data_IF_217844089110
#
_entry.id   IF_217844089110
#
_cell.length_a   1.000
_cell.length_b   1.000
_cell.length_c   1.000
_cell.angle_alpha   90.00
_cell.angle_beta   90.00
_cell.angle_gamma   90.00
#
_symmetry.space_group_name_H-M   'P 1'
#
loop_
_entity.id
_entity.type
_entity.pdbx_description
1 polymer ?
#
# COMPACT_ATOMS: atom_id res chain seq x y z
N UNK A 1 -44.83 -6.11 -45.45
CA UNK A 1 -44.23 -7.11 -44.46
C UNK A 1 -43.19 -6.37 -44.00
N UNK A 2 -43.19 -5.46 -43.53
CA UNK A 2 -41.66 -4.54 -43.48
C UNK A 2 -41.86 -4.55 -41.59
N UNK A 3 -41.14 -5.56 -41.21
CA UNK A 3 -41.70 -5.85 -39.94
C UNK A 3 -39.64 -6.48 -39.46
N UNK A 4 -39.54 -5.67 -37.50
CA UNK A 4 -39.09 -6.23 -37.09
C UNK A 4 -37.19 -5.80 -37.27
N UNK A 5 -36.42 -5.85 -38.05
CA UNK A 5 -35.33 -5.66 -37.91
C UNK A 5 -34.39 -4.03 -37.79
N UNK A 6 -35.45 -2.89 -38.57
CA UNK A 6 -35.20 -1.71 -38.25
C UNK A 6 -35.40 -1.22 -36.92
N UNK A 7 -36.19 -1.90 -35.59
CA UNK A 7 -36.02 -1.35 -34.38
C UNK A 7 -34.48 -1.62 -33.76
N UNK A 8 -34.26 -2.77 -33.90
CA UNK A 8 -32.71 -3.24 -33.38
C UNK A 8 -31.35 -2.56 -33.44
N UNK A 9 -31.79 -1.52 -34.63
CA UNK A 9 -30.54 -0.69 -35.23
C UNK A 9 -30.47 0.89 -34.47
N UNK A 10 -31.61 1.36 -34.24
CA UNK A 10 -31.73 2.37 -33.42
C UNK A 10 -31.76 2.56 -32.12
N UNK A 11 -31.44 0.77 -31.21
CA UNK A 11 -31.24 0.98 -29.93
C UNK A 11 -29.74 1.06 -29.30
N UNK A 12 -29.10 1.61 -30.45
CA UNK A 12 -27.37 1.00 -29.94
C UNK A 12 -26.53 2.68 -30.30
N UNK A 13 -27.74 3.63 -30.97
CA UNK A 13 -26.99 5.03 -30.67
C UNK A 13 -27.49 5.54 -29.86
N UNK A 14 -27.71 5.48 -28.59
CA UNK A 14 -28.48 6.49 -27.58
C UNK A 14 -27.87 6.69 -26.14
N UNK A 15 -26.14 5.97 -25.83
CA UNK A 15 -25.30 5.66 -25.19
C UNK A 15 -24.15 6.60 -25.32
N UNK A 16 -24.23 7.76 -25.29
CA UNK A 16 -23.46 8.85 -25.50
C UNK A 16 -23.73 10.36 -24.79
N UNK A 17 -25.28 10.61 -24.22
CA UNK A 17 -25.43 11.63 -23.96
C UNK A 17 -26.12 11.97 -22.71
N UNK A 18 -25.94 10.65 -21.75
CA UNK A 18 -26.83 11.20 -20.61
C UNK A 18 -26.02 10.28 -19.29
N UNK A 19 -25.27 11.31 -18.78
CA UNK A 19 -24.27 11.24 -17.97
C UNK A 19 -24.01 13.06 -17.07
N UNK A 20 -24.64 14.10 -17.14
CA UNK A 20 -24.44 15.25 -16.22
C UNK A 20 -25.68 15.33 -15.22
N UNK A 21 -26.02 14.41 -14.33
CA UNK A 21 -26.69 15.14 -13.32
C UNK A 21 -26.54 14.06 -12.02
N UNK A 22 -25.82 14.25 -11.30
CA UNK A 22 -25.47 13.39 -9.88
C UNK A 22 -26.54 13.77 -9.04
N UNK A 23 -27.74 12.91 -8.42
CA UNK A 23 -27.90 13.31 -7.24
C UNK A 23 -26.85 12.34 -6.08
N UNK A 24 -26.53 13.34 -5.04
CA UNK A 24 -26.01 13.00 -4.25
C UNK A 24 -26.66 12.17 -3.28
N UNK A 25 -25.91 10.70 -3.11
CA UNK A 25 -27.65 9.31 -2.38
C UNK A 25 -26.03 8.70 -1.77
N UNK A 26 -26.48 7.90 -0.68
CA UNK A 26 -25.51 7.84 0.18
C UNK A 26 -24.98 6.32 -0.04
N UNK A 27 -24.17 5.34 0.43
CA UNK A 27 -24.22 4.26 0.58
C UNK A 27 -24.14 2.98 -0.55
N UNK A 28 -23.16 2.36 -0.87
CA UNK A 28 -22.84 0.86 -1.26
C UNK A 28 -21.56 0.85 -0.99
N UNK A 29 -21.07 0.33 -0.13
CA UNK A 29 -19.67 -0.15 -0.42
C UNK A 29 -19.60 -1.79 0.03
N UNK A 30 -18.75 -2.28 -2.08
CA UNK A 30 -18.60 -3.53 -2.00
C UNK A 30 -18.74 -3.58 -3.66
N UNK A 31 -17.75 -2.87 -4.62
CA UNK A 31 -17.96 -3.31 -5.69
C UNK A 31 -16.49 -2.92 -6.21
N UNK A 32 -15.48 -2.79 -5.85
CA UNK A 32 -14.37 -2.95 -6.17
C UNK A 32 -13.61 -4.26 -7.31
N UNK A 33 -14.34 -5.49 -7.33
CA UNK A 33 -13.62 -6.90 -7.54
C UNK A 33 -14.67 -6.81 -8.69
N UNK A 34 -15.98 -6.86 -8.16
CA UNK A 34 -17.07 -6.94 -8.89
C UNK A 34 -17.90 -5.67 -10.10
N UNK A 35 -16.99 -4.39 -9.71
CA UNK A 35 -17.10 -3.46 -10.70
C UNK A 35 -15.97 -4.22 -12.17
N UNK A 36 -14.86 -4.74 -11.65
CA UNK A 36 -13.94 -5.07 -12.17
C UNK A 36 -14.48 -5.78 -13.17
N UNK A 37 -14.89 -7.12 -12.53
CA UNK A 37 -15.59 -8.26 -13.14
C UNK A 37 -16.79 -8.30 -14.42
N UNK A 38 -17.19 -6.84 -13.61
CA UNK A 38 -18.35 -6.25 -14.67
C UNK A 38 -17.86 -5.55 -15.84
N UNK A 39 -16.90 -4.74 -16.05
CA UNK A 39 -16.10 -4.73 -16.55
C UNK A 39 -15.50 -5.27 -17.69
N UNK A 40 -14.81 -6.07 -17.04
CA UNK A 40 -14.66 -7.27 -18.05
C UNK A 40 -15.61 -8.11 -18.54
N UNK A 41 -16.45 -8.40 -17.80
CA UNK A 41 -18.01 -8.84 -18.70
C UNK A 41 -18.29 -7.55 -19.93
N UNK A 42 -18.69 -6.63 -19.42
CA UNK A 42 -18.54 -5.59 -20.49
C UNK A 42 -18.34 -5.56 -22.04
N UNK A 43 -16.64 -5.49 -21.08
CA UNK A 43 -15.74 -5.47 -22.76
C UNK A 43 -15.49 -7.05 -23.21
N UNK A 44 -16.74 -8.35 -22.67
CA UNK A 44 -16.15 -9.44 -23.64
C UNK A 44 -17.69 -9.78 -23.99
N UNK A 45 -18.62 -9.07 -23.61
CA UNK A 45 -20.00 -8.25 -24.25
C UNK A 45 -20.27 -7.67 -25.25
N UNK A 46 -19.00 -6.62 -25.49
CA UNK A 46 -19.09 -5.97 -26.66
C UNK A 46 -17.54 -6.73 -27.78
N UNK A 47 -16.74 -7.14 -27.77
CA UNK A 47 -16.19 -8.40 -28.34
C UNK A 47 -16.86 -9.29 -29.14
N UNK A 48 -18.29 -9.63 -28.61
CA UNK A 48 -18.90 -10.82 -29.01
C UNK A 48 -19.89 -9.21 -29.90
N UNK A 49 -20.23 -8.42 -29.55
CA UNK A 49 -21.24 -7.84 -30.36
C UNK A 49 -20.29 -7.12 -31.60
N UNK A 50 -19.04 -7.07 -31.83
CA UNK A 50 -18.06 -6.23 -32.68
C UNK A 50 -18.21 -7.77 -33.30
N UNK A 51 -18.17 -8.92 -33.43
CA UNK A 51 -17.77 -10.43 -33.93
C UNK A 51 -18.88 -10.56 -34.84
N UNK A 52 -19.90 -10.52 -33.90
CA UNK A 52 -21.36 -10.64 -34.26
C UNK A 52 -21.61 -9.63 -36.00
N UNK A 53 -21.10 -8.50 -35.73
CA UNK A 53 -21.38 -7.46 -36.45
C UNK A 53 -20.32 -7.36 -38.06
N UNK A 54 -19.44 -8.06 -37.42
CA UNK A 54 -18.50 -8.61 -38.40
C UNK A 54 -18.90 -9.90 -39.14
N UNK A 55 -19.25 -10.69 -38.67
CA UNK A 55 -19.65 -11.88 -39.62
C UNK A 55 -20.56 -11.77 -40.29
N UNK A 56 -21.87 -10.64 -39.50
CA UNK A 56 -23.63 -10.27 -40.49
C UNK A 56 -23.34 -9.47 -41.57
N UNK A 57 -21.89 -8.80 -41.34
CA UNK A 57 -21.76 -7.29 -42.64
C UNK A 57 -22.56 -6.48 -42.42
N UNK A 58 -23.02 -5.95 -41.29
CA UNK A 58 -24.13 -4.67 -40.90
C UNK A 58 -23.18 -3.47 -40.61
N UNK A 59 -21.96 -3.48 -40.16
CA UNK A 59 -21.29 -2.59 -39.87
C UNK A 59 -20.18 -2.19 -40.69
N UNK A 60 -19.79 -0.28 -40.86
CA UNK A 60 -18.66 -0.76 -41.79
C UNK A 60 -17.15 -1.17 -41.48
N UNK A 61 -16.17 -1.94 -42.04
CA UNK A 61 -15.05 -2.44 -41.60
C UNK A 61 -13.52 -1.22 -40.43
N UNK A 62 -13.90 -0.25 -41.24
CA UNK A 62 -12.94 0.58 -40.37
C UNK A 62 -13.89 0.87 -38.81
N UNK A 63 -15.03 1.05 -38.95
CA UNK A 63 -15.75 1.38 -38.03
C UNK A 63 -15.32 0.31 -37.00
N UNK A 64 -15.40 -1.14 -37.29
CA UNK A 64 -14.98 -2.28 -36.53
C UNK A 64 -13.35 -2.33 -35.56
N UNK A 65 -12.86 -1.59 -36.79
CA UNK A 65 -11.40 -1.63 -36.26
C UNK A 65 -11.53 -0.40 -35.73
N UNK A 66 -11.86 0.59 -35.50
CA UNK A 66 -11.33 1.52 -34.62
C UNK A 66 -12.49 0.79 -33.00
N UNK A 67 -13.57 0.11 -33.12
CA UNK A 67 -13.81 -0.09 -31.56
C UNK A 67 -13.26 -1.47 -31.36
N UNK A 68 -12.20 -1.88 -31.58
CA UNK A 68 -11.66 -3.13 -31.65
C UNK A 68 -9.98 -2.46 -30.93
N UNK A 69 -9.83 -0.96 -31.11
CA UNK A 69 -9.04 -0.45 -31.24
C UNK A 69 -9.29 -0.04 -29.59
N UNK A 70 -10.51 0.41 -28.87
CA UNK A 70 -11.07 1.25 -27.93
C UNK A 70 -11.10 0.17 -27.29
N UNK A 71 -11.86 -0.99 -27.13
CA UNK A 71 -11.90 -1.90 -26.58
C UNK A 71 -10.44 -2.71 -25.98
N UNK A 72 -9.29 -2.58 -26.71
CA UNK A 72 -7.97 -2.90 -26.57
C UNK A 72 -7.47 -2.03 -25.76
N UNK A 73 -7.53 -0.39 -25.97
CA UNK A 73 -7.28 0.69 -25.25
C UNK A 73 -7.37 0.39 -23.53
N UNK A 74 -9.04 -0.01 -23.53
CA UNK A 74 -9.41 -0.25 -22.35
C UNK A 74 -9.08 -1.87 -21.26
N UNK A 75 -8.86 -2.58 -22.02
CA UNK A 75 -8.23 -3.78 -21.48
C UNK A 75 -6.63 -3.73 -21.28
N UNK A 76 -6.46 -2.90 -21.79
CA UNK A 76 -4.97 -2.44 -21.08
C UNK A 76 -4.88 -1.83 -19.94
N UNK A 77 -5.63 -0.68 -19.83
CA UNK A 77 -6.43 0.28 -18.37
C UNK A 77 -7.07 -0.84 -17.60
N UNK A 78 -7.34 -2.34 -17.47
CA UNK A 78 -7.36 -3.19 -16.49
C UNK A 78 -6.09 -4.33 -15.70
N UNK A 79 -6.09 -3.44 -14.71
CA UNK A 79 -5.03 -3.93 -14.54
C UNK A 79 -5.26 -5.35 -13.14
N UNK A 80 -4.15 -6.37 -13.63
CA UNK A 80 -4.34 -7.67 -12.98
C UNK A 80 -4.45 -7.48 -11.36
N UNK A 81 -5.24 -8.09 -10.66
CA UNK A 81 -5.14 -7.66 -9.13
C UNK A 81 -4.51 -8.76 -8.27
N UNK A 82 -3.77 -8.66 -7.57
CA UNK A 82 -3.04 -9.64 -7.12
C UNK A 82 -3.07 -10.36 -5.46
N UNK A 83 -3.93 -9.06 -4.90
CA UNK A 83 -4.34 -8.94 -3.85
C UNK A 83 -5.83 -7.90 -3.60
N UNK A 84 -6.70 -7.92 -2.86
CA UNK A 84 -7.65 -6.94 -2.09
C UNK A 84 -8.38 -7.39 -1.24
N UNK A 85 -8.39 -6.29 -0.71
CA UNK A 85 -8.80 -6.22 0.84
C UNK A 85 -9.79 -4.89 1.29
N UNK A 86 -11.01 -4.82 1.76
CA UNK A 86 -11.76 -3.60 2.26
C UNK A 86 -12.23 -3.73 3.52
N UNK A 87 -11.76 -5.15 4.10
CA UNK A 87 -12.53 -5.04 5.48
C UNK A 87 -14.31 -5.25 5.82
N UNK A 88 -14.62 -5.07 4.74
CA UNK A 88 -16.17 -4.97 4.64
C UNK A 88 -17.00 -5.95 5.76
N UNK A 89 -16.24 -7.11 5.05
CA UNK A 89 -17.02 -8.44 5.77
C UNK A 89 -17.05 -8.45 7.18
N UNK A 90 -15.25 -7.32 8.00
CA UNK A 90 -15.78 -7.39 9.32
C UNK A 90 -14.61 -8.94 10.13
N UNK A 91 -13.92 -9.09 9.19
CA UNK A 91 -13.21 -10.16 9.47
C UNK A 91 -12.10 -10.82 8.21
N UNK A 92 -11.05 -10.14 8.94
CA UNK A 92 -9.77 -10.10 8.29
C UNK A 92 -9.14 -11.78 8.10
N UNK A 93 -9.80 -12.77 9.06
CA UNK A 93 -9.55 -14.39 9.11
C UNK A 93 -9.99 -14.72 8.16
N UNK A 94 -11.00 -14.44 7.20
CA UNK A 94 -11.13 -15.37 6.34
C UNK A 94 -10.98 -14.94 4.49
N UNK A 95 -11.60 -14.69 3.40
CA UNK A 95 -10.86 -14.13 2.85
C UNK A 95 -11.34 -12.68 1.88
N UNK A 96 -9.54 -12.23 1.84
CA UNK A 96 -8.24 -12.77 1.89
C UNK A 96 -8.13 -13.19 3.44
N UNK A 97 -7.21 -14.06 3.43
CA UNK A 97 -6.64 -14.75 5.01
C UNK A 97 -5.48 -13.55 5.23
N UNK A 98 -5.66 -12.67 6.14
CA UNK A 98 -4.59 -12.52 7.04
C UNK A 98 -4.18 -13.08 8.74
N UNK A 99 -2.94 -12.85 8.88
CA UNK A 99 -2.73 -13.77 9.61
C UNK A 99 -1.74 -13.01 10.84
N UNK A 100 -2.18 -12.30 12.16
CA UNK A 100 -1.07 -11.95 13.00
C UNK A 100 -0.12 -12.68 13.52
N UNK A 101 1.08 -11.97 13.08
CA UNK A 101 2.22 -12.58 13.99
C UNK A 101 2.80 -11.51 14.66
N UNK A 102 2.26 -10.45 15.39
CA UNK A 102 2.74 -10.12 16.77
C UNK A 102 1.37 -8.93 16.61
N UNK A 103 1.39 -8.26 18.05
CA UNK A 103 0.40 -7.73 18.46
C UNK A 103 -1.05 -7.16 18.53
N UNK A 104 -1.66 -6.71 18.21
CA UNK A 104 -3.55 -6.97 18.40
C UNK A 104 -3.61 -6.02 16.77
N UNK A 105 -4.95 -6.59 16.59
CA UNK A 105 -5.44 -6.21 15.11
C UNK A 105 -7.15 -6.82 15.40
N UNK A 106 -8.12 -5.95 15.12
CA UNK A 106 -9.25 -5.94 15.03
C UNK A 106 -10.02 -4.96 14.02
N UNK A 107 -11.33 -5.93 13.54
CA UNK A 107 -12.22 -4.61 12.51
C UNK A 107 -13.10 -4.28 12.93
N UNK A 108 -13.15 -3.11 12.72
CA UNK A 108 -13.94 -1.73 13.65
C UNK A 108 -15.25 -1.97 12.95
N UNK A 109 -16.45 -1.61 13.86
CA UNK A 109 -17.50 -1.45 13.14
C UNK A 109 -17.87 -0.38 12.21
N UNK A 110 -17.17 0.85 12.00
CA UNK A 110 -16.73 1.40 10.53
C UNK A 110 -15.99 0.25 9.65
N UNK A 111 -15.70 -0.78 9.59
CA UNK A 111 -15.19 -1.69 8.52
C UNK A 111 -13.33 -1.82 7.96
N UNK A 112 -13.46 -0.98 9.33
CA UNK A 112 -11.55 -0.92 8.76
C UNK A 112 -11.03 -1.57 9.79
N UNK A 113 -9.46 -2.43 9.29
CA UNK A 113 -8.49 -2.88 10.14
C UNK A 113 -8.20 -1.98 11.18
N UNK A 114 -8.15 -2.11 12.32
CA UNK A 114 -7.31 -0.97 12.81
C UNK A 114 -6.41 -1.88 14.23
N UNK A 115 -5.26 -1.14 14.25
CA UNK A 115 -4.17 -1.56 15.59
C UNK A 115 -3.77 -0.80 16.38
N UNK A 116 -3.90 -0.73 17.61
CA UNK A 116 -2.94 0.11 18.37
C UNK A 116 -2.30 -0.58 19.11
N UNK A 117 -0.32 0.51 18.89
CA UNK A 117 0.47 0.14 20.13
C UNK A 117 0.96 1.31 20.55
N UNK A 118 1.01 1.17 22.33
CA UNK A 118 1.45 1.57 23.34
C UNK A 118 2.87 1.75 23.31
N UNK A 119 3.06 3.49 24.02
CA UNK A 119 4.52 3.66 24.39
C UNK A 119 4.65 2.59 25.75
N UNK A 120 5.45 2.56 25.69
CA UNK A 120 6.06 2.06 27.42
C UNK A 120 6.37 3.13 27.99
N UNK A 121 5.19 3.27 28.96
CA UNK A 121 5.37 4.22 30.30
C UNK A 121 6.61 3.66 30.62
N UNK A 122 7.52 4.61 30.75
CA UNK A 122 8.84 4.35 32.27
C UNK A 122 8.33 3.91 33.17
N UNK A 123 9.03 2.92 33.77
CA UNK A 123 8.75 2.11 35.03
C UNK A 123 9.55 2.92 36.28
N UNK A 124 8.94 3.49 36.86
CA UNK A 124 9.11 4.52 37.66
C UNK A 124 9.87 3.77 38.77
N UNK A 125 11.44 4.48 38.65
CA UNK A 125 12.29 3.75 39.39
C UNK A 125 12.25 3.47 41.17
N UNK A 126 11.25 2.49 41.32
CA UNK A 126 11.45 2.37 42.69
C UNK A 126 13.43 2.01 42.88
N UNK A 127 13.85 2.99 43.51
CA UNK A 127 15.25 2.88 43.82
C UNK A 127 15.48 1.95 44.79
N UNK A 128 15.77 0.26 44.73
CA UNK A 128 16.11 -0.60 45.02
C UNK A 128 17.57 -0.75 44.26
N UNK A 129 18.79 -0.51 45.39
CA UNK A 129 20.18 -0.37 44.65
C UNK A 129 20.59 -1.90 44.49
N UNK A 130 21.20 -2.17 43.75
CA UNK A 130 22.07 -3.43 43.26
C UNK A 130 22.99 -3.45 41.94
N UNK A 131 23.49 -2.25 42.06
CA UNK A 131 24.24 -2.41 41.18
C UNK A 131 25.32 -3.57 40.23
N UNK A 132 25.22 -4.37 39.25
CA UNK A 132 26.13 -5.17 38.63
C UNK A 132 26.09 -5.63 37.02
N UNK A 133 24.35 -5.33 36.31
CA UNK A 133 24.13 -5.39 35.11
C UNK A 133 24.27 -4.36 34.02
N UNK A 134 24.31 -3.04 34.29
CA UNK A 134 24.35 -2.20 33.09
C UNK A 134 25.86 -1.74 32.40
N UNK A 135 26.70 -2.28 33.08
CA UNK A 135 28.84 -2.18 32.69
C UNK A 135 28.83 -2.47 31.55
N UNK A 136 27.87 -3.84 31.16
CA UNK A 136 28.24 -4.52 29.99
C UNK A 136 27.74 -4.16 28.62
N UNK A 137 26.38 -3.55 28.60
CA UNK A 137 26.08 -2.68 27.64
C UNK A 137 26.58 -1.63 27.07
N UNK A 138 27.28 -1.14 28.14
CA UNK A 138 27.47 0.44 28.00
C UNK A 138 28.93 0.03 27.17
N UNK A 139 29.56 -0.67 27.60
CA UNK A 139 30.78 -1.19 26.90
C UNK A 139 30.81 -1.71 25.59
N UNK A 140 30.02 -2.51 25.40
CA UNK A 140 29.93 -2.83 23.71
C UNK A 140 29.67 -1.89 22.82
N UNK A 141 28.81 -0.56 23.39
CA UNK A 141 28.57 0.38 22.24
C UNK A 141 29.73 1.30 22.47
N UNK A 142 30.49 1.48 23.53
CA UNK A 142 31.77 2.44 23.34
C UNK A 142 32.85 1.61 22.50
N UNK A 143 33.01 0.92 22.76
CA UNK A 143 34.07 -0.21 21.99
C UNK A 143 33.63 -0.33 19.94
N UNK A 144 32.68 0.31 20.00
CA UNK A 144 32.16 0.56 18.19
C UNK A 144 32.26 2.26 17.72
N UNK A 145 32.48 2.75 18.73
CA UNK A 145 32.70 4.62 18.46
C UNK A 145 34.29 5.04 18.19
N UNK A 146 34.92 4.34 19.23
CA UNK A 146 37.02 4.67 19.57
C UNK A 146 37.89 4.41 18.08
N UNK A 147 36.97 3.93 16.81
CA UNK A 147 37.66 3.51 16.09
C UNK A 147 38.00 4.59 15.21
N UNK A 148 37.13 6.10 15.31
CA UNK A 148 37.50 7.29 14.60
C UNK A 148 37.80 8.28 15.66
N UNK A 149 39.18 8.97 15.51
CA UNK A 149 39.63 10.15 15.83
C UNK A 149 39.53 10.36 17.59
N UNK A 150 41.05 10.46 17.73
CA UNK A 150 41.80 11.23 18.77
C UNK A 150 41.22 12.65 18.67
N UNK A 151 40.56 13.39 19.49
CA UNK A 151 41.20 14.79 20.04
C UNK A 151 39.97 15.12 21.06
N UNK A 152 41.40 16.18 22.05
CA UNK A 152 40.40 16.30 22.99
C UNK A 152 39.78 17.57 23.14
N UNK A 153 38.68 17.54 24.42
CA UNK A 153 38.12 18.88 24.97
C UNK A 153 36.73 19.39 24.27
N UNK A 154 35.94 19.31 24.76
CA UNK A 154 35.30 20.55 25.21
C UNK A 154 33.75 20.07 25.72
N UNK A 155 32.97 19.93 26.82
CA UNK A 155 32.20 19.83 27.52
C UNK A 155 31.27 20.98 26.69
N UNK A 156 29.95 20.13 26.68
CA UNK A 156 28.33 20.78 26.38
C UNK A 156 27.83 19.73 26.49
N UNK A 157 26.31 20.02 27.42
CA UNK A 157 25.68 18.56 27.40
C UNK A 157 24.63 18.66 26.58
N UNK A 158 24.90 17.77 25.53
CA UNK A 158 24.16 16.62 24.68
C UNK A 158 22.82 16.27 25.57
N UNK A 159 21.66 16.80 25.32
CA UNK A 159 20.19 16.60 25.85
C UNK A 159 20.06 15.12 25.15
N UNK A 160 20.40 14.33 26.01
CA UNK A 160 20.02 12.63 25.50
C UNK A 160 18.66 12.62 25.41
N UNK A 161 18.15 12.65 23.92
CA UNK A 161 16.49 12.46 23.36
C UNK A 161 16.42 11.27 24.12
N UNK A 162 15.70 10.70 24.60
CA UNK A 162 15.43 9.04 25.58
C UNK A 162 14.54 8.87 24.14
N UNK A 163 14.81 7.68 23.59
CA UNK A 163 14.30 6.72 23.01
C UNK A 163 13.37 6.06 23.35
N UNK A 164 12.07 6.94 23.18
CA UNK A 164 11.26 6.18 23.71
C UNK A 164 11.09 4.87 23.20
N UNK A 165 10.48 3.80 24.11
CA UNK A 165 10.28 2.59 23.91
C UNK A 165 8.79 2.26 24.03
N UNK A 166 8.24 1.54 22.62
CA UNK A 166 6.91 0.97 22.61
C UNK A 166 6.98 -0.48 22.83
N UNK A 167 5.90 -0.72 23.36
CA UNK A 167 5.56 -1.77 23.35
C UNK A 167 5.66 -2.98 22.08
N UNK A 168 5.66 -4.68 21.93
CA UNK A 168 5.78 -5.07 20.67
C UNK A 168 5.24 -4.46 19.70
N UNK A 169 5.68 -4.43 18.59
CA UNK A 169 5.27 -3.76 17.30
C UNK A 169 4.06 -4.65 16.95
N UNK A 170 2.97 -4.18 16.59
CA UNK A 170 1.60 -5.38 15.95
C UNK A 170 2.02 -5.64 14.40
N UNK A 171 2.02 -6.85 14.17
CA UNK A 171 2.50 -7.17 12.91
C UNK A 171 1.01 -8.15 12.04
N UNK A 172 0.64 -8.00 10.77
CA UNK A 172 0.07 -8.43 10.17
C UNK A 172 0.11 -8.88 9.05
N UNK A 173 0.12 -10.49 8.60
CA UNK A 173 0.77 -10.52 7.04
C UNK A 173 -0.30 -11.32 6.42
N UNK A 174 -0.19 -11.22 5.38
CA UNK A 174 -0.68 -12.11 3.94
C UNK A 174 0.04 -12.76 3.24
N UNK A 175 -0.52 -13.98 2.55
CA UNK A 175 0.62 -14.96 1.61
C UNK A 175 -0.60 -14.71 0.33
N UNK A 176 0.20 -13.86 -0.20
CA UNK A 176 -0.31 -13.82 -1.94
C UNK A 176 0.94 -13.93 -2.81
N UNK A 177 1.00 -14.28 -3.91
CA UNK A 177 2.19 -14.02 -5.49
C UNK A 177 2.34 -12.60 -5.83
N UNK A 178 2.90 -12.01 -5.68
CA UNK A 178 3.06 -10.33 -6.14
C UNK A 178 4.42 -10.41 -6.88
N UNK A 179 4.20 -10.25 -8.83
CA UNK A 179 5.16 -9.90 -9.33
C UNK A 179 6.55 -8.65 -8.75
N UNK A 180 7.46 -8.91 -9.32
CA UNK A 180 8.52 -7.91 -8.78
C UNK A 180 7.81 -6.47 -9.81
N UNK A 181 7.00 -6.22 -10.98
CA UNK A 181 6.60 -5.74 -11.36
C UNK A 181 4.79 -5.40 -10.33
N UNK A 182 4.88 -3.90 -9.58
CA UNK A 182 3.29 -4.23 -8.53
C UNK A 182 3.20 -2.77 -8.70
N UNK A 183 1.86 -2.39 -8.42
CA UNK A 183 0.77 -1.30 -7.03
C UNK A 183 0.64 -1.81 -5.81
N UNK A 184 1.20 -1.19 -4.95
CA UNK A 184 0.20 -1.50 -3.65
C UNK A 184 -0.27 0.11 -2.94
N UNK A 185 -1.70 -0.17 -2.92
CA UNK A 185 -2.64 0.73 -2.77
C UNK A 185 -2.96 1.04 -1.66
N UNK A 186 -2.87 1.50 -0.80
CA UNK A 186 -3.28 1.54 0.78
C UNK A 186 -4.13 2.54 1.11
N UNK A 187 -5.04 2.86 1.61
CA UNK A 187 -6.04 3.57 2.14
C UNK A 187 -6.32 3.58 3.81
N UNK A 188 -5.77 4.62 4.41
CA UNK A 188 -5.47 4.21 5.79
C UNK A 188 -6.07 5.76 7.01
N UNK A 189 -6.62 5.82 7.97
CA UNK A 189 -6.07 6.44 8.86
C UNK A 189 -5.88 6.81 9.95
N UNK A 190 -5.15 7.68 10.44
CA UNK A 190 -4.47 7.92 11.62
C UNK A 190 -4.51 8.92 13.01
N UNK A 191 -4.56 8.41 13.98
CA UNK A 191 -4.92 9.92 14.82
C UNK A 191 -3.38 10.28 15.10
N UNK A 192 -3.84 11.66 15.54
CA UNK A 192 -2.54 12.08 15.73
C UNK A 192 -1.62 11.36 16.72
N UNK A 193 -0.11 10.91 17.00
CA UNK A 193 0.31 9.46 17.44
C UNK A 193 1.83 10.11 17.50
N UNK A 194 2.45 9.75 17.86
CA UNK A 194 4.15 9.18 17.64
C UNK A 194 4.14 7.70 17.44
N UNK A 195 5.03 7.46 16.35
CA UNK A 195 5.22 5.80 15.67
C UNK A 195 5.38 5.63 14.24
N UNK A 196 5.22 4.81 13.74
CA UNK A 196 5.84 4.36 12.63
C UNK A 196 4.65 3.47 11.84
N UNK A 197 3.88 3.60 10.20
CA UNK A 197 3.60 2.62 10.03
C UNK A 197 4.27 1.86 9.18
N UNK A 198 4.36 0.82 8.44
CA UNK A 198 4.85 0.15 7.66
C UNK A 198 3.98 -0.82 6.56
N UNK A 199 4.49 -0.41 5.24
CA UNK A 199 4.20 -1.74 4.23
C UNK A 199 4.97 -2.39 3.91
N UNK A 200 5.12 -3.80 4.06
CA UNK A 200 6.03 -4.71 3.87
C UNK A 200 5.67 -5.78 2.67
N UNK A 201 6.85 -5.62 1.91
CA UNK A 201 6.83 -6.68 0.99
C UNK A 201 7.77 -7.89 1.40
N UNK A 202 7.28 -8.99 0.93
CA UNK A 202 7.89 -9.95 2.04
C UNK A 202 8.53 -11.22 0.94
N UNK A 203 9.40 -12.09 1.00
CA UNK A 203 10.06 -13.32 0.20
C UNK A 203 10.35 -14.15 0.76
N UNK A 204 10.70 -15.05 0.20
CA UNK A 204 11.12 -16.77 0.25
C UNK A 204 10.78 -17.68 1.21
N UNK A 205 10.65 -18.63 1.82
CA UNK A 205 10.31 -19.72 2.60
C UNK A 205 11.34 -20.08 3.90
N UNK A 206 11.32 -19.90 4.99
CA UNK A 206 10.29 -18.72 5.57
C UNK A 206 9.89 -17.51 4.75
N UNK A 207 8.96 -16.72 4.28
CA UNK A 207 8.34 -15.37 4.65
C UNK A 207 9.18 -14.68 5.02
N UNK A 208 10.01 -13.70 4.70
CA UNK A 208 10.77 -12.87 5.62
C UNK A 208 10.54 -11.28 4.57
N UNK A 209 10.89 -9.93 5.58
CA UNK A 209 10.89 -8.94 5.21
C UNK A 209 12.01 -8.59 3.90
N UNK A 210 11.47 -8.16 2.52
CA UNK A 210 12.64 -7.92 1.31
C UNK A 210 12.77 -6.07 1.37
N UNK A 211 11.29 -5.98 1.22
CA UNK A 211 11.28 -4.06 1.76
C UNK A 211 10.31 -3.87 2.59
N UNK A 212 10.30 -2.32 2.73
CA UNK A 212 9.85 -1.58 3.67
C UNK A 212 9.35 -0.28 3.10
N UNK A 213 7.90 0.18 2.96
CA UNK A 213 8.12 1.39 2.78
C UNK A 213 7.74 2.27 4.23
N UNK A 214 8.28 2.72 4.77
CA UNK A 214 8.09 3.61 6.19
C UNK A 214 7.62 4.81 6.11
N UNK A 215 6.10 4.98 7.01
CA UNK A 215 5.91 6.41 7.32
C UNK A 215 6.30 6.46 8.69
N UNK A 216 6.52 7.82 8.88
CA UNK A 216 6.42 8.23 10.83
C UNK A 216 5.93 9.46 10.90
N UNK A 217 5.31 8.86 11.61
CA UNK A 217 4.59 10.13 12.47
C UNK A 217 4.82 11.16 12.87
N UNK A 218 4.30 11.86 12.69
CA UNK A 218 4.51 13.88 12.97
C UNK A 218 5.22 14.72 12.01
N UNK A 219 5.29 14.67 10.69
CA UNK A 219 6.37 14.92 9.68
C UNK A 219 7.57 16.20 10.62
N UNK A 220 8.37 15.68 10.16
CA UNK A 220 9.69 16.52 10.30
C UNK A 220 11.05 15.86 9.28
N UNK A 221 12.17 16.86 9.02
CA UNK A 221 13.20 16.18 8.42
C UNK A 221 13.75 15.16 8.66
N UNK A 222 13.78 15.07 10.08
CA UNK A 222 14.90 13.81 11.09
C UNK A 222 13.56 12.63 11.13
N UNK A 223 12.37 12.20 10.37
CA UNK A 223 11.62 11.65 10.52
C UNK A 223 11.07 11.67 9.07
N UNK A 224 12.20 11.42 7.76
CA UNK A 224 11.37 11.19 6.31
C UNK A 224 10.47 10.08 6.21
N UNK A 225 9.69 9.87 5.57
CA UNK A 225 9.05 8.64 4.58
C UNK A 225 10.29 7.93 4.04
N UNK A 226 10.25 7.11 3.97
CA UNK A 226 11.59 5.51 3.48
C UNK A 226 11.57 3.96 2.80
N UNK A 227 11.85 4.34 1.89
CA UNK A 227 11.92 3.03 0.98
C UNK A 227 13.32 2.45 1.77
N UNK A 228 13.12 1.16 2.27
CA UNK A 228 13.85 0.41 2.93
C UNK A 228 13.96 -0.68 2.52
N UNK A 229 15.46 -1.68 1.85
CA UNK A 229 15.48 -2.90 1.27
C UNK A 229 16.29 -3.61 2.56
N UNK A 230 15.82 -5.12 3.01
CA UNK A 230 16.74 -5.98 3.76
C UNK A 230 17.01 -6.81 3.01
N UNK A 231 18.60 -6.88 3.18
CA UNK A 231 19.40 -7.83 2.60
C UNK A 231 20.40 -8.75 3.82
N UNK A 232 20.42 -10.36 4.09
CA UNK A 232 20.92 -10.83 5.39
C UNK A 232 21.10 -9.97 6.29
N UNK A 233 19.95 -9.63 6.73
CA UNK A 233 19.86 -8.96 8.24
C UNK A 233 20.08 -7.64 8.38
N UNK A 234 20.52 -7.08 7.10
CA UNK A 234 20.80 -5.55 7.37
C UNK A 234 19.78 -4.62 6.66
N UNK A 235 19.64 -3.40 6.57
CA UNK A 235 18.75 -2.68 6.24
C UNK A 235 19.23 -1.59 5.07
N UNK A 236 18.93 -0.96 4.08
CA UNK A 236 19.90 -0.31 3.54
C UNK A 236 18.42 0.68 3.26
N UNK A 237 18.67 2.00 3.31
CA UNK A 237 17.78 2.91 2.18
C UNK A 237 18.06 3.29 1.05
N UNK A 238 16.93 3.23 0.60
CA UNK A 238 17.07 3.14 -1.16
C UNK A 238 17.01 4.73 -1.54
N UNK A 239 15.88 5.35 -0.68
CA UNK A 239 15.13 6.67 -0.81
C UNK A 239 14.25 7.15 0.37
N UNK A 240 14.21 8.50 0.39
CA UNK A 240 14.08 9.31 1.52
C UNK A 240 13.12 10.77 0.83
N UNK A 241 12.28 11.16 1.82
CA UNK A 241 11.18 11.88 1.11
C UNK A 241 11.16 12.90 2.92
N UNK A 242 12.02 13.86 3.18
CA UNK A 242 11.48 14.54 3.99
C UNK A 242 11.05 15.87 4.41
N UNK A 243 9.86 16.16 3.28
CA UNK A 243 8.75 16.45 3.15
C UNK A 243 7.34 16.09 2.90
N UNK A 244 6.68 16.25 3.39
CA UNK A 244 5.38 15.35 3.00
C UNK A 244 4.33 15.85 3.81
N UNK A 245 3.01 15.76 3.85
CA UNK A 245 1.83 15.85 4.35
C UNK A 245 1.76 15.33 5.63
N UNK A 246 1.07 15.79 6.92
CA UNK A 246 0.38 15.63 8.07
C UNK A 246 -0.36 14.11 7.89
N UNK A 247 -0.35 13.02 7.79
CA UNK A 247 -1.58 12.06 7.52
C UNK A 247 -2.62 11.60 8.75
N UNK A 248 -1.82 12.02 10.47
CA UNK A 248 -2.33 11.61 11.56
C UNK A 248 -3.56 12.65 11.58
N UNK A 249 -4.35 13.34 11.03
CA UNK A 249 -5.48 14.25 10.84
C UNK A 249 -6.90 13.25 11.32
N UNK A 250 -6.80 12.05 11.57
CA UNK A 250 -8.26 11.21 11.15
C UNK A 250 -9.06 10.77 10.17
N UNK A 251 -8.36 11.62 9.47
CA UNK A 251 -8.66 11.72 7.66
C UNK A 251 -8.50 10.76 7.12
N UNK A 252 -9.27 9.69 6.11
CA UNK A 252 -8.65 8.75 5.45
C UNK A 252 -7.45 9.27 3.95
N UNK A 253 -6.25 9.09 4.32
CA UNK A 253 -5.47 8.97 2.92
C UNK A 253 -5.19 8.07 2.20
N UNK A 254 -4.19 8.34 1.40
CA UNK A 254 -3.61 6.98 0.35
C UNK A 254 -2.81 6.94 0.28
N UNK A 255 -2.03 6.00 0.07
CA UNK A 255 -0.25 5.69 -0.09
C UNK A 255 -0.34 5.08 -1.49
N UNK A 256 0.56 5.22 -2.44
CA UNK A 256 0.24 4.09 -3.70
C UNK A 256 2.45 4.05 -3.85
N UNK A 257 2.65 2.67 -3.30
CA UNK A 257 3.79 2.76 -3.71
C UNK A 257 4.08 1.55 -4.96
N UNK A 258 4.98 2.46 -5.76
CA UNK A 258 4.83 1.04 -6.85
C UNK A 258 5.69 1.18 -7.59
N UNK A 259 6.32 0.02 -8.15
CA UNK A 259 7.31 -0.41 -8.78
C UNK A 259 7.27 -1.02 -10.24
N UNK A 260 7.81 -0.63 -11.30
CA UNK A 260 7.67 -1.32 -12.65
C UNK A 260 8.90 -2.30 -13.16
N UNK A 261 8.86 -2.93 -14.55
CA UNK A 261 9.57 -3.68 -15.40
C UNK A 261 10.86 -3.05 -14.96
N UNK A 262 11.26 -2.05 -15.58
CA UNK A 262 12.13 -1.65 -15.11
C UNK A 262 12.82 -1.44 -13.86
N UNK A 263 12.53 -1.12 -12.49
CA UNK A 263 12.53 -0.93 -11.61
C UNK A 263 12.41 -0.04 -10.98
N UNK A 264 11.63 1.22 -12.02
CA UNK A 264 11.15 2.27 -11.76
C UNK A 264 10.11 2.40 -10.36
N UNK A 265 10.60 2.64 -9.18
CA UNK A 265 9.82 2.86 -7.72
C UNK A 265 9.14 4.20 -7.70
N UNK A 266 7.90 4.49 -7.66
CA UNK A 266 7.20 6.04 -7.02
C UNK A 266 6.65 5.55 -5.70
N UNK A 267 6.56 6.29 -5.00
CA UNK A 267 5.77 6.65 -3.99
C UNK A 267 4.70 7.95 -4.38
N UNK A 268 3.57 7.71 -3.89
CA UNK A 268 2.62 8.70 -4.42
C UNK A 268 1.49 8.74 -2.76
N UNK A 269 1.77 10.28 -2.44
CA UNK A 269 0.34 10.30 -1.19
C UNK A 269 -0.38 11.20 -1.75
N UNK A 270 -1.66 11.01 -1.59
CA UNK A 270 -2.39 11.92 -1.64
C UNK A 270 -2.65 12.34 -3.17
N UNK A 271 -2.43 11.75 -4.10
CA UNK A 271 -1.92 12.26 -5.27
C UNK A 271 -0.50 12.85 -5.52
N UNK A 272 0.19 13.37 -4.68
CA UNK A 272 1.53 13.81 -4.64
C UNK A 272 2.62 13.30 -5.07
N UNK A 273 3.09 12.68 -5.71
CA UNK A 273 4.30 12.38 -5.72
C UNK A 273 5.79 12.28 -4.76
N UNK A 274 5.73 11.64 -3.65
CA UNK A 274 6.83 11.95 -2.42
C UNK A 274 8.54 11.12 -2.93
N UNK A 275 8.56 10.35 -3.76
CA UNK A 275 9.57 9.52 -3.72
C UNK A 275 9.99 9.05 -5.59
N UNK A 276 10.83 9.53 -5.88
CA UNK A 276 10.93 8.71 -7.66
C UNK A 276 12.29 8.25 -7.48
N UNK A 277 12.27 6.91 -7.63
CA UNK A 277 14.00 5.89 -7.35
C UNK A 277 13.74 5.42 -8.39
N UNK A 278 14.61 4.70 -8.64
CA UNK A 278 15.18 2.93 -9.52
C UNK A 278 15.57 2.01 -8.33
N UNK A 279 15.19 0.64 -8.65
CA UNK A 279 15.72 -0.46 -7.75
C UNK A 279 15.46 -1.95 -8.30
N UNK A 280 16.10 -2.61 -8.14
CA UNK A 280 15.71 -3.72 -9.04
C UNK A 280 16.50 -4.69 -8.24
N UNK A 281 17.06 -4.85 -7.30
CA UNK A 281 17.95 -5.96 -6.68
C UNK A 281 16.49 -6.97 -6.34
N UNK A 282 15.62 -6.78 -5.89
CA UNK A 282 14.84 -8.21 -6.04
C UNK A 282 13.81 -8.53 -7.19
N UNK A 283 14.02 -9.14 -8.40
CA UNK A 283 13.68 -9.66 -9.59
C UNK A 283 12.71 -11.15 -9.53
N UNK A 284 12.05 -11.24 -8.31
CA UNK A 284 11.36 -12.72 -8.38
C UNK A 284 10.01 -11.92 -7.71
N UNK A 285 9.33 -12.84 -7.46
CA UNK A 285 7.97 -12.36 -7.25
C UNK A 285 7.92 -12.59 -5.54
N UNK A 286 7.28 -11.79 -5.20
CA UNK A 286 6.84 -11.71 -3.50
C UNK A 286 6.22 -12.93 -2.88
N UNK A 287 6.19 -13.11 -1.96
CA UNK A 287 5.41 -14.20 -1.54
C UNK A 287 4.44 -13.76 -0.12
N UNK A 288 4.61 -12.54 -0.24
CA UNK A 288 3.08 -11.86 0.68
C UNK A 288 3.82 -10.68 0.86
N UNK A 289 2.37 -10.24 1.74
CA UNK A 289 2.40 -8.67 1.87
C UNK A 289 2.29 -8.34 3.65
N UNK A 290 2.86 -7.43 4.40
CA UNK A 290 2.37 -7.41 5.80
C UNK A 290 2.13 -5.69 6.03
N UNK A 291 0.89 -5.50 7.26
CA UNK A 291 1.22 -3.97 7.75
C UNK A 291 2.01 -4.35 8.81
N UNK A 292 2.74 -3.36 9.47
CA UNK A 292 3.04 -3.05 10.47
C UNK A 292 3.09 -2.12 11.25
N UNK A 293 2.45 -1.63 12.58
CA UNK A 293 2.53 -0.54 13.50
C UNK A 293 3.72 -0.62 14.43
N UNK A 294 4.60 0.26 14.41
CA UNK A 294 5.15 0.40 15.37
C UNK A 294 4.96 1.73 16.46
N UNK A 295 4.27 2.10 16.86
CA UNK A 295 3.51 3.10 17.79
C UNK A 295 2.25 3.86 17.01
N UNK A 296 1.27 3.86 18.11
CA UNK A 296 0.47 4.64 17.89
C UNK A 296 -1.10 3.78 17.24
N UNK A 297 -1.67 4.64 16.79
CA UNK A 297 -3.10 3.67 16.57
C UNK A 297 -3.56 4.58 14.85
N UNK A 298 -3.59 3.09 14.17
CA UNK A 298 -3.86 3.17 12.77
C UNK A 298 -5.22 2.38 12.28
N UNK A 299 -5.86 2.64 11.59
CA UNK A 299 -6.85 2.14 10.78
C UNK A 299 -6.86 2.03 9.40
N UNK A 300 -6.33 0.82 8.64
CA UNK A 300 -6.70 0.75 7.58
C UNK A 300 -7.94 0.56 7.05
N UNK A 301 -8.36 1.22 6.10
CA UNK A 301 -9.53 1.35 5.24
C UNK A 301 -9.64 0.28 3.96
N UNK A 302 -8.64 0.18 2.94
CA UNK A 302 -8.59 -1.17 2.09
C UNK A 302 -6.87 -1.01 1.92
N UNK A 303 -6.75 -1.48 1.13
CA UNK A 303 -5.40 -2.78 0.80
C UNK A 303 -5.47 -3.36 -0.25
N UNK A 304 -5.13 -3.21 -1.35
CA UNK A 304 -5.24 -3.27 -2.94
C UNK A 304 -3.49 -3.80 -3.62
N UNK A 305 -3.00 -4.91 -4.04
CA UNK A 305 -1.71 -5.05 -4.85
C UNK A 305 -2.00 -5.69 -6.08
N UNK A 306 -1.82 -5.03 -7.22
CA UNK A 306 -2.38 -5.13 -8.28
C UNK A 306 -1.08 -5.08 -8.90
N UNK A 307 -0.85 -5.15 -10.88
CA UNK A 307 -0.10 -4.58 -11.98
C UNK A 307 0.02 -2.75 -11.74
N UNK A 308 1.90 -3.28 -11.92
CA UNK A 308 2.06 -1.75 -12.05
C UNK A 308 1.65 -1.40 -13.35
N UNK A 309 1.51 -0.09 -13.98
CA UNK A 309 1.37 0.58 -14.51
C UNK A 309 2.46 0.85 -15.63
N UNK A 310 2.93 0.57 -17.07
CA UNK A 310 3.86 0.97 -17.86
C UNK A 310 4.23 2.44 -17.70
N UNK A 311 5.31 3.04 -17.50
CA UNK A 311 5.69 4.27 -17.48
C UNK A 311 5.53 5.37 -16.73
N UNK A 312 5.20 5.50 -15.20
CA UNK A 312 5.01 5.98 -14.54
C UNK A 312 5.91 7.13 -13.51
#
# INVERSE_FOLDING_TARGET
MLDHTIKKLAACILIAGLLFAMPAASAAADDGDSSVQTLQSMISDLEKAIENADKRMIAHPSFLDELRGLVEAYKAKIRAVFFSDDFSDGNYKLSPRWTVDSGFFLVTPGKRLRSQVNEKKAAAKKSSSSNQGEEVLNILLKGMLDAATNDQSSQQGAATQSVKEYETPAVIKTACSIPAAFEADVSFAAEPSQGAMEMVLMGGNPARALYRLVYNASPSADRPIQIIREKGGRSYVIDMASQYPMLEDGQLHRIQWSRDMNGNMLVIVDGKTLIRTVELFYRDSFTGFALANQGGIWEWDSVKILQSMPGQ
#
